data_IF_876971964815
#
_entry.id   IF_876971964815
#
_cell.length_a   1.000
_cell.length_b   1.000
_cell.length_c   1.000
_cell.angle_alpha   90.00
_cell.angle_beta   90.00
_cell.angle_gamma   90.00
#
_symmetry.space_group_name_H-M   'P 1'
#
loop_
_entity.id
_entity.type
_entity.pdbx_description
1 polymer ?
#
# COMPACT_ATOMS: atom_id res chain seq x y z
N UNK A 1 -13.54 -7.84 -0.23
CA UNK A 1 -14.34 -7.36 -0.20
C UNK A 1 -14.55 -5.92 -1.21
N UNK A 2 -15.52 -5.91 -1.68
CA UNK A 2 -16.07 -4.69 -2.47
C UNK A 2 -15.50 -3.55 -2.45
N UNK A 3 -15.24 -2.75 -3.47
CA UNK A 3 -14.80 -0.81 -2.88
C UNK A 3 -16.33 -0.44 -2.40
N UNK A 4 -17.50 -0.62 -2.59
CA UNK A 4 -18.66 -0.06 -1.94
C UNK A 4 -18.97 -0.58 -0.37
N UNK A 5 -18.16 -1.85 0.38
CA UNK A 5 -18.46 -2.58 1.40
C UNK A 5 -16.99 -1.89 2.12
N UNK A 6 -15.76 -1.71 1.07
CA UNK A 6 -14.52 -0.99 2.30
C UNK A 6 -15.14 0.56 2.71
N UNK A 7 -15.65 1.61 1.93
CA UNK A 7 -16.07 2.91 1.73
C UNK A 7 -16.90 2.64 2.94
N UNK A 8 -18.05 1.42 2.94
CA UNK A 8 -18.98 1.87 4.03
C UNK A 8 -18.96 1.25 5.62
N UNK A 9 -17.25 0.66 5.86
CA UNK A 9 -17.20 -0.16 6.66
C UNK A 9 -15.94 0.49 7.53
N UNK A 10 -15.27 2.11 6.14
CA UNK A 10 -14.54 2.77 7.36
C UNK A 10 -14.77 4.07 6.95
N UNK A 11 -15.74 4.58 6.32
CA UNK A 11 -16.18 5.72 6.07
C UNK A 11 -15.31 6.66 4.77
N UNK A 12 -15.28 5.72 4.53
CA UNK A 12 -14.20 6.66 3.35
C UNK A 12 -15.21 6.74 1.96
N UNK A 13 -15.23 8.05 0.82
CA UNK A 13 -15.66 7.99 -0.60
C UNK A 13 -15.23 7.17 -1.44
N UNK A 14 -16.00 6.53 -2.08
CA UNK A 14 -16.01 5.31 -3.24
C UNK A 14 -15.24 6.11 -3.95
N UNK A 15 -15.45 7.21 -4.30
CA UNK A 15 -14.60 7.53 -5.54
C UNK A 15 -12.96 8.01 -4.96
N UNK A 16 -12.89 8.36 -3.77
CA UNK A 16 -11.21 8.25 -3.17
C UNK A 16 -10.91 7.02 -3.55
N UNK A 17 -11.22 5.80 -3.10
CA UNK A 17 -10.85 4.70 -2.89
C UNK A 17 -10.51 3.93 -4.73
N UNK A 18 -11.58 4.69 -5.57
CA UNK A 18 -11.53 4.03 -7.03
C UNK A 18 -10.23 4.76 -7.39
N UNK A 19 -10.16 6.47 -7.12
CA UNK A 19 -9.19 7.04 -7.66
C UNK A 19 -7.20 6.81 -7.16
N UNK A 20 -7.84 5.50 -6.14
CA UNK A 20 -6.57 4.98 -5.64
C UNK A 20 -5.93 3.82 -5.64
N UNK A 21 -7.36 3.23 -6.47
CA UNK A 21 -7.07 1.69 -6.92
C UNK A 21 -5.38 1.41 -7.27
N UNK A 22 -5.09 1.72 -8.44
CA UNK A 22 -3.43 1.62 -8.66
C UNK A 22 -2.41 1.39 -7.53
N UNK A 23 -2.92 2.55 -6.52
CA UNK A 23 -1.97 2.75 -5.19
C UNK A 23 -1.90 1.46 -4.74
N UNK A 24 -3.36 1.28 -4.10
CA UNK A 24 -3.12 0.04 -3.21
C UNK A 24 -3.24 -0.87 -3.42
N UNK A 25 -3.18 -1.23 -5.07
CA UNK A 25 -2.37 -2.25 -5.60
C UNK A 25 -1.11 -2.58 -5.40
N UNK A 26 -0.01 -1.80 -6.02
CA UNK A 26 1.13 -1.42 -5.62
C UNK A 26 1.20 -2.00 -4.14
N UNK A 27 0.44 -0.75 -3.36
CA UNK A 27 1.29 -1.17 -1.73
C UNK A 27 0.85 -2.81 -1.36
N UNK A 28 -0.50 -3.13 -1.41
CA UNK A 28 -0.90 -4.37 -1.29
C UNK A 28 0.55 -5.65 -2.02
N UNK A 29 1.18 -5.20 -3.21
CA UNK A 29 1.73 -6.51 -3.97
C UNK A 29 3.45 -6.76 -2.98
N UNK A 30 3.95 -5.24 -2.52
CA UNK A 30 4.57 -4.35 -1.98
C UNK A 30 4.55 -5.32 -0.49
N UNK A 31 3.55 -5.02 0.09
CA UNK A 31 3.52 -5.93 1.30
C UNK A 31 3.71 -7.40 1.19
N UNK A 32 3.32 -8.09 0.32
CA UNK A 32 3.03 -9.22 0.31
C UNK A 32 5.03 -9.84 0.14
N UNK A 33 5.33 -8.62 -0.92
CA UNK A 33 6.74 -8.84 -0.74
C UNK A 33 7.51 -8.79 0.18
N UNK A 34 7.70 -8.22 0.77
CA UNK A 34 8.14 -7.81 2.43
C UNK A 34 7.98 -8.99 3.12
N UNK A 35 6.52 -9.58 3.41
CA UNK A 35 6.13 -10.79 4.12
C UNK A 35 7.02 -12.00 3.67
N UNK A 36 7.69 -12.10 2.41
CA UNK A 36 7.68 -13.01 1.75
C UNK A 36 9.63 -12.97 2.76
N UNK A 37 10.21 -11.94 2.16
CA UNK A 37 11.30 -11.44 2.67
C UNK A 37 11.72 -11.65 3.57
N UNK A 38 10.78 -11.03 4.47
CA UNK A 38 11.12 -11.50 6.29
C UNK A 38 11.33 -13.39 6.35
N UNK A 39 10.46 -14.19 5.97
CA UNK A 39 10.03 -15.44 5.89
C UNK A 39 10.90 -16.15 5.08
N UNK A 40 11.72 -15.51 4.43
CA UNK A 40 13.17 -15.95 4.01
C UNK A 40 14.55 -15.79 4.52
N UNK A 41 14.08 -14.85 5.83
CA UNK A 41 15.44 -14.18 6.40
C UNK A 41 16.65 -13.52 5.54
N UNK A 42 15.97 -12.35 4.55
CA UNK A 42 16.63 -11.89 3.98
C UNK A 42 17.13 -10.82 5.09
N UNK A 43 18.61 -10.14 4.01
CA UNK A 43 19.35 -9.14 5.15
C UNK A 43 18.25 -8.09 5.60
N UNK A 44 18.29 -7.90 6.69
CA UNK A 44 17.42 -6.22 7.32
C UNK A 44 17.90 -4.80 6.36
N UNK A 45 18.77 -4.70 5.32
CA UNK A 45 18.96 -3.62 5.10
C UNK A 45 17.92 -3.89 3.60
N UNK A 46 18.13 -4.67 3.21
CA UNK A 46 17.41 -4.61 2.16
C UNK A 46 15.64 -4.18 2.32
N UNK A 47 15.43 -5.69 3.42
CA UNK A 47 13.52 -5.22 3.74
C UNK A 47 13.69 -3.49 3.89
N UNK A 48 14.53 -2.70 4.74
CA UNK A 48 14.51 -1.65 5.41
C UNK A 48 14.21 -0.56 4.18
N UNK A 49 15.26 -0.76 3.12
CA UNK A 49 15.06 -0.54 1.70
C UNK A 49 13.98 -0.55 1.13
N UNK A 50 13.27 -1.72 1.24
CA UNK A 50 11.81 -1.92 0.21
C UNK A 50 10.89 -1.66 1.54
N UNK A 51 11.05 -1.17 2.78
CA UNK A 51 9.91 -0.43 3.60
C UNK A 51 10.08 1.14 3.33
N UNK A 52 11.46 1.88 3.17
CA UNK A 52 11.46 3.15 2.65
C UNK A 52 10.93 3.67 1.71
N UNK A 53 11.10 2.89 0.58
CA UNK A 53 10.35 2.69 -0.71
C UNK A 53 8.92 2.57 -0.97
N UNK A 54 8.65 2.07 -0.47
CA UNK A 54 6.88 1.76 0.39
C UNK A 54 6.16 2.72 1.08
N UNK A 55 7.08 3.38 1.95
CA UNK A 55 6.57 4.43 2.64
C UNK A 55 6.82 5.59 1.94
N UNK A 56 7.68 6.20 1.12
CA UNK A 56 7.93 7.44 0.18
C UNK A 56 6.55 7.38 -0.70
N UNK A 57 6.63 5.85 -1.17
CA UNK A 57 5.72 5.90 -2.64
C UNK A 57 3.97 6.23 -1.83
N UNK A 58 3.96 5.47 -0.55
CA UNK A 58 2.38 6.13 -0.09
C UNK A 58 2.41 7.61 0.14
N UNK A 59 3.39 8.20 0.95
CA UNK A 59 3.49 9.56 1.15
C UNK A 59 3.12 10.64 -0.17
N UNK A 60 3.80 10.24 -0.88
CA UNK A 60 3.82 10.72 -2.48
C UNK A 60 2.72 10.96 -2.74
N UNK A 61 1.80 9.41 -3.17
CA UNK A 61 0.12 9.30 -3.67
C UNK A 61 -0.69 10.26 -2.32
N UNK A 62 -0.52 9.99 -1.12
CA UNK A 62 -1.32 10.81 -0.38
C UNK A 62 -1.52 12.25 -0.78
N UNK A 63 -0.13 12.91 -0.37
CA UNK A 63 -0.06 14.17 -1.37
C UNK A 63 -0.07 14.68 -2.58
N UNK A 64 -0.81 13.96 -3.76
CA UNK A 64 -0.38 14.43 -5.04
C UNK A 64 -1.86 14.28 -5.40
N UNK A 65 -2.82 14.38 -4.10
CA UNK A 65 -4.31 14.36 -4.39
C UNK A 65 -4.74 15.06 -3.84
N UNK A 66 -4.53 16.52 -4.14
CA UNK A 66 -5.42 17.56 -4.18
C UNK A 66 -7.12 18.06 -5.10
#
# INVERSE_FOLDING_TARGET
>A
MTIPEIAKKYGISEAYLNAKDDALQIAAASLVDLKGMVANNMPREQIANKLQFLADFLYEVKNSNH
#
